data_IF_347150615980
#
_entry.id   IF_347150615980
#
_cell.length_a   1.000
_cell.length_b   1.000
_cell.length_c   1.000
_cell.angle_alpha   90.00
_cell.angle_beta   90.00
_cell.angle_gamma   90.00
#
_symmetry.space_group_name_H-M   'P 1'
#
loop_
_entity.id
_entity.type
_entity.pdbx_description
1 polymer ?
#
# COMPACT_ATOMS: atom_id res chain seq x y z
N UNK A 1 -0.86 -15.96 14.20
CA UNK A 1 -0.62 -14.21 13.06
C UNK A 1 -2.36 -14.97 12.92
N UNK A 2 -3.22 -13.11 13.55
CA UNK A 2 -4.43 -13.22 13.05
C UNK A 2 -5.10 -11.99 13.20
N UNK A 3 -4.86 -11.56 12.05
CA UNK A 3 -5.96 -10.44 11.51
C UNK A 3 -7.22 -11.32 10.87
N UNK A 4 -7.74 -11.67 12.27
CA UNK A 4 -8.91 -12.71 11.89
C UNK A 4 -10.23 -11.96 10.96
N UNK A 5 -9.80 -10.90 10.40
CA UNK A 5 -10.16 -10.40 9.25
C UNK A 5 -9.00 -9.88 7.80
N UNK A 6 -8.93 -9.86 6.73
CA UNK A 6 -8.12 -9.12 5.96
C UNK A 6 -8.73 -8.10 5.82
N UNK A 7 -8.29 -7.06 6.45
CA UNK A 7 -8.59 -5.53 6.08
C UNK A 7 -8.07 -5.13 4.29
N UNK A 8 -9.23 -4.08 4.11
CA UNK A 8 -8.98 -3.80 2.88
C UNK A 8 -7.10 -2.70 3.23
N UNK A 9 -6.72 -2.99 2.10
CA UNK A 9 -5.08 -2.70 1.78
C UNK A 9 -4.48 -2.34 0.95
N UNK A 10 -3.71 -1.03 1.13
CA UNK A 10 -2.97 -0.61 0.43
C UNK A 10 -1.54 -0.34 0.29
N UNK A 11 -0.97 -1.02 -0.74
CA UNK A 11 0.68 -1.41 -0.67
C UNK A 11 1.21 -0.74 -1.87
N UNK A 12 2.13 0.54 -1.25
CA UNK A 12 2.95 1.68 -2.27
C UNK A 12 4.16 1.39 -1.68
N UNK A 13 5.29 1.18 -3.14
CA UNK A 13 6.45 1.08 -2.59
C UNK A 13 7.60 1.05 -3.67
N UNK A 14 8.89 1.82 -3.33
CA UNK A 14 9.40 2.14 -4.08
C UNK A 14 10.77 0.85 -4.55
N UNK A 15 10.47 -0.02 -5.76
CA UNK A 15 11.64 -0.70 -5.95
C UNK A 15 13.22 -0.90 -5.55
N UNK A 16 13.64 0.07 -5.39
CA UNK A 16 15.12 0.30 -5.44
C UNK A 16 15.51 1.20 -4.41
N UNK A 17 14.66 1.14 -3.41
CA UNK A 17 14.76 1.12 -1.92
C UNK A 17 15.83 0.20 -1.09
N UNK A 18 17.41 1.19 -0.80
CA UNK A 18 18.15 0.39 -0.04
C UNK A 18 18.16 -0.45 1.15
N UNK A 19 17.26 -0.02 2.04
CA UNK A 19 16.92 -0.42 3.22
C UNK A 19 15.66 -1.40 2.91
N UNK A 20 14.38 -1.28 2.40
CA UNK A 20 13.47 -1.58 2.33
C UNK A 20 13.13 -2.39 0.96
N UNK A 21 13.68 -3.72 0.92
CA UNK A 21 13.93 -4.87 -0.34
C UNK A 21 12.16 -4.86 -0.57
N UNK A 22 12.21 -5.02 -2.24
CA UNK A 22 10.81 -4.98 -2.65
C UNK A 22 10.47 -6.29 -2.70
N UNK A 23 11.22 -7.61 -1.93
CA UNK A 23 10.59 -8.57 -1.27
C UNK A 23 9.42 -8.99 -0.35
N UNK A 24 10.07 -7.79 0.82
CA UNK A 24 9.50 -7.31 1.93
C UNK A 24 8.22 -6.36 1.13
N UNK A 25 7.77 -5.79 0.71
CA UNK A 25 6.61 -4.77 -0.19
C UNK A 25 5.68 -6.77 -0.06
N UNK A 26 6.30 -7.73 -1.37
CA UNK A 26 5.35 -8.72 -1.53
C UNK A 26 5.41 -9.92 -0.36
N UNK A 27 6.32 -9.88 0.53
CA UNK A 27 5.45 -10.39 1.80
C UNK A 27 4.66 -9.98 2.50
N UNK A 28 3.87 -9.35 2.29
CA UNK A 28 2.50 -8.10 2.92
C UNK A 28 1.48 -9.08 2.15
N UNK A 29 1.80 -9.76 0.72
CA UNK A 29 0.32 -10.27 0.26
C UNK A 29 0.13 -11.60 1.11
N UNK A 30 0.88 -11.74 1.52
CA UNK A 30 1.00 -13.38 2.56
C UNK A 30 -0.16 -13.17 3.36
N UNK A 31 -0.24 -12.18 3.96
CA UNK A 31 -1.87 -12.10 5.15
C UNK A 31 -2.53 -11.35 4.46
N UNK A 32 -2.40 -10.49 3.39
CA UNK A 32 -3.35 -9.35 3.00
C UNK A 32 -3.56 -9.88 1.56
N UNK A 33 -3.70 -11.16 1.02
CA UNK A 33 -4.06 -11.37 -0.25
C UNK A 33 -4.68 -10.64 -1.36
N UNK A 34 -5.64 -9.65 -0.52
CA UNK A 34 -6.41 -8.53 -1.65
C UNK A 34 -6.12 -7.07 -1.31
N UNK A 35 -5.13 -6.89 -1.57
CA UNK A 35 -4.39 -5.54 -0.99
C UNK A 35 -4.52 -5.09 -2.39
N UNK A 36 -4.04 -3.56 -2.51
CA UNK A 36 -4.33 -3.12 -4.17
C UNK A 36 -2.42 -2.78 -3.13
N UNK A 37 -1.62 -3.62 -4.79
CA UNK A 37 -0.23 -3.39 -4.61
C UNK A 37 0.58 -3.05 -5.73
N UNK A 38 1.20 -1.96 -5.77
CA UNK A 38 1.56 -0.82 -6.66
C UNK A 38 3.05 -0.43 -6.02
N UNK A 39 4.00 -1.16 -7.32
CA UNK A 39 5.47 -0.82 -7.45
C UNK A 39 5.85 0.71 -8.38
N UNK A 40 7.04 1.34 -7.49
CA UNK A 40 7.01 2.72 -8.08
C UNK A 40 8.61 2.26 -8.42
N UNK A 41 9.16 2.67 -9.41
CA UNK A 41 10.42 2.40 -9.82
C UNK A 41 10.99 3.97 -9.19
N UNK A 42 11.34 4.01 -8.22
CA UNK A 42 11.66 5.06 -6.86
C UNK A 42 12.79 4.38 -5.96
N UNK A 43 13.36 5.17 -5.27
CA UNK A 43 13.76 4.83 -3.75
C UNK A 43 12.75 4.92 -2.55
N UNK A 44 13.41 4.85 -1.36
CA UNK A 44 13.29 4.60 -0.14
C UNK A 44 11.85 6.21 -0.10
N UNK A 45 11.80 7.06 -0.79
CA UNK A 45 11.20 8.26 -0.82
C UNK A 45 10.06 8.47 -1.97
N UNK A 46 9.38 7.33 -2.32
CA UNK A 46 8.35 7.40 -3.48
C UNK A 46 7.45 8.32 -3.33
N UNK A 47 6.93 8.58 -2.35
CA UNK A 47 5.90 10.03 -2.05
C UNK A 47 6.67 11.14 -2.71
N UNK A 48 7.70 11.11 -2.46
CA UNK A 48 8.23 12.75 -2.71
C UNK A 48 8.81 12.67 -3.99
N UNK A 49 9.24 11.39 -4.65
CA UNK A 49 9.47 11.44 -5.75
C UNK A 49 8.61 11.11 -6.95
N UNK A 50 7.63 10.86 -6.45
CA UNK A 50 5.75 10.53 -7.08
C UNK A 50 4.70 11.17 -6.30
N UNK A 51 4.54 12.46 -6.00
CA UNK A 51 4.00 12.64 -5.06
C UNK A 51 2.79 12.57 -5.70
N UNK A 52 2.07 13.17 -6.60
CA UNK A 52 0.98 13.44 -7.60
C UNK A 52 0.29 12.02 -7.57
N UNK A 53 1.29 11.06 -7.89
CA UNK A 53 0.28 9.74 -8.35
C UNK A 53 0.17 8.76 -7.32
N UNK A 54 1.06 9.17 -6.35
CA UNK A 54 0.67 8.12 -5.20
C UNK A 54 -0.27 9.09 -3.96
N UNK A 55 -0.73 10.36 -4.11
CA UNK A 55 -1.55 11.21 -3.64
C UNK A 55 -2.94 11.00 -4.27
N UNK A 56 -3.10 10.25 -5.24
CA UNK A 56 -3.96 10.00 -6.39
C UNK A 56 -4.47 8.95 -5.74
N UNK A 57 -3.68 7.99 -5.53
CA UNK A 57 -3.66 6.38 -5.53
C UNK A 57 -4.60 6.68 -4.05
N UNK A 58 -3.98 7.17 -3.22
CA UNK A 58 -4.66 7.05 -1.43
C UNK A 58 -5.83 7.61 -1.52
N UNK A 59 -5.93 8.99 -2.19
CA UNK A 59 -7.12 9.40 -2.12
C UNK A 59 -8.30 8.80 -2.90
N UNK A 60 -8.08 7.76 -3.80
CA UNK A 60 -8.83 7.19 -4.29
C UNK A 60 -8.59 5.83 -3.27
N UNK A 61 -8.40 5.47 -2.75
CA UNK A 61 -8.39 4.15 -2.30
C UNK A 61 -9.30 4.66 -0.84
N UNK A 62 -8.85 5.94 -0.11
CA UNK A 62 -9.58 6.17 0.53
C UNK A 62 -11.17 6.33 0.57
N UNK A 63 -11.41 6.60 -0.78
CA UNK A 63 -13.10 7.54 -1.18
C UNK A 63 -13.79 5.95 -1.36
N UNK A 64 -13.00 4.56 -1.72
CA UNK A 64 -13.95 3.43 -2.02
C UNK A 64 -14.23 2.53 -0.44
N UNK A 65 -13.00 3.23 0.95
CA UNK A 65 -13.27 2.53 2.12
C UNK A 65 -14.79 2.58 2.18
N UNK A 66 -15.12 1.34 3.14
CA UNK A 66 -16.60 1.65 3.81
C UNK A 66 -16.56 2.62 4.98
N UNK A 67 -17.71 3.45 5.04
CA UNK A 67 -17.71 4.41 5.80
C UNK A 67 -18.19 3.83 7.21
N UNK A 68 -17.52 4.22 8.14
CA UNK A 68 -17.51 3.64 9.72
C UNK A 68 -19.40 3.54 9.84
N UNK A 69 -19.70 2.59 10.06
CA UNK A 69 -21.10 2.65 10.71
C UNK A 69 -21.25 3.29 12.33
N UNK A 70 -21.64 4.60 12.03
CA UNK A 70 -22.32 4.96 13.39
C UNK A 70 -23.18 3.86 14.30
N UNK A 71 -22.34 3.80 15.42
CA UNK A 71 -22.80 2.44 16.35
C UNK A 71 -23.79 3.46 17.53
#
# INVERSE_FOLDING_TARGET
MFLRASPPAQILWGCNDPLFLEAGAGAYLTDLPNAEFHLFDTGHFALEERLETIASLVAGFVSRLPKPVDT
#
